data_IF_327026463015
#
_entry.id   IF_327026463015
#
_cell.length_a   1.000
_cell.length_b   1.000
_cell.length_c   1.000
_cell.angle_alpha   90.00
_cell.angle_beta   90.00
_cell.angle_gamma   90.00
#
_symmetry.space_group_name_H-M   'P 1'
#
loop_
_entity.id
_entity.type
_entity.pdbx_description
1 polymer ?
#
# COMPACT_ATOMS: atom_id res chain seq x y z
N UNK A 1 59.39 10.28 -6.87
CA UNK A 1 58.15 10.37 -7.70
C UNK A 1 57.14 9.91 -6.75
N UNK A 2 56.19 10.78 -6.19
CA UNK A 2 54.57 10.78 -5.97
C UNK A 2 54.36 9.95 -5.05
N UNK A 3 53.70 10.18 -3.80
CA UNK A 3 52.23 9.90 -2.78
C UNK A 3 51.66 8.28 -3.18
N UNK A 4 51.26 8.11 -2.34
CA UNK A 4 50.18 7.76 -1.70
C UNK A 4 49.72 6.70 -0.91
N UNK A 5 49.40 6.87 0.43
CA UNK A 5 48.06 6.69 1.58
C UNK A 5 47.52 5.48 1.63
N UNK A 6 46.76 5.71 3.33
CA UNK A 6 46.29 4.82 3.91
C UNK A 6 46.61 3.69 4.54
N UNK A 7 46.59 3.54 6.05
CA UNK A 7 45.85 4.90 6.73
C UNK A 7 45.48 3.20 8.01
N UNK A 8 45.86 3.28 9.07
CA UNK A 8 45.81 2.99 10.59
C UNK A 8 44.34 2.90 11.09
N UNK A 9 44.44 2.19 12.08
CA UNK A 9 43.49 2.70 13.14
C UNK A 9 42.14 2.08 13.20
N UNK A 10 41.41 1.50 14.65
CA UNK A 10 41.71 0.56 15.49
C UNK A 10 40.22 0.50 16.25
N UNK A 11 40.59 -0.48 16.92
CA UNK A 11 39.24 -1.19 17.54
C UNK A 11 38.18 -0.34 17.89
N UNK A 12 36.62 -0.67 17.69
CA UNK A 12 35.51 -0.65 18.55
C UNK A 12 34.84 -1.80 18.53
N UNK A 13 34.74 -2.68 20.23
CA UNK A 13 34.45 -2.17 20.97
C UNK A 13 33.04 -3.36 21.29
N UNK A 14 33.27 -4.55 21.80
CA UNK A 14 32.46 -5.26 22.53
C UNK A 14 31.75 -4.95 23.48
N UNK A 15 30.41 -4.64 22.81
CA UNK A 15 28.89 -4.31 23.55
C UNK A 15 28.38 -5.82 24.33
N UNK A 16 28.97 -6.63 25.22
CA UNK A 16 27.99 -6.99 25.92
C UNK A 16 26.71 -6.57 26.18
N UNK A 17 25.33 -6.73 25.56
CA UNK A 17 24.16 -6.64 26.47
C UNK A 17 23.66 -8.09 26.65
N UNK A 18 23.74 -8.36 28.33
CA UNK A 18 23.47 -9.06 29.25
C UNK A 18 21.76 -9.83 28.72
N UNK A 19 21.95 -11.00 28.53
CA UNK A 19 20.55 -11.78 28.29
C UNK A 19 20.33 -11.94 30.00
N UNK A 20 19.13 -11.08 30.21
CA UNK A 20 18.11 -11.52 31.68
C UNK A 20 16.97 -11.99 30.89
N UNK A 21 16.53 -13.24 31.09
CA UNK A 21 15.44 -14.02 30.77
C UNK A 21 14.77 -13.43 31.60
N UNK A 22 13.27 -12.92 31.34
CA UNK A 22 11.76 -12.93 32.19
C UNK A 22 10.67 -12.86 31.00
N UNK A 23 9.88 -14.11 31.39
CA UNK A 23 8.76 -14.49 29.90
C UNK A 23 7.65 -13.32 30.59
N UNK A 24 6.96 -12.27 29.44
CA UNK A 24 5.61 -12.28 29.38
C UNK A 24 5.42 -12.59 27.61
N UNK A 25 5.21 -13.40 27.35
CA UNK A 25 4.50 -13.45 26.10
C UNK A 25 3.54 -12.19 25.47
N UNK A 26 4.25 -11.71 24.64
CA UNK A 26 3.73 -10.48 23.74
C UNK A 26 3.30 -11.69 22.72
N UNK A 27 2.29 -11.93 22.28
CA UNK A 27 1.62 -12.50 21.41
C UNK A 27 2.63 -12.08 20.16
N UNK A 28 3.13 -12.81 19.65
CA UNK A 28 4.24 -12.60 18.16
C UNK A 28 2.92 -11.83 17.22
N UNK A 29 1.87 -11.81 16.88
CA UNK A 29 0.49 -12.15 16.22
C UNK A 29 0.25 -10.36 16.51
N UNK A 30 1.00 -9.45 17.82
CA UNK A 30 0.86 -8.28 17.76
C UNK A 30 2.18 -7.50 17.04
N UNK A 31 2.95 -8.00 17.03
CA UNK A 31 4.64 -7.62 16.13
C UNK A 31 3.96 -7.91 14.72
N UNK A 32 3.20 -9.00 14.34
CA UNK A 32 3.35 -8.95 12.94
C UNK A 32 2.34 -7.64 12.08
N UNK A 33 1.68 -7.02 12.83
CA UNK A 33 0.86 -5.69 12.03
C UNK A 33 1.74 -5.02 11.34
N UNK A 34 3.01 -4.41 11.72
CA UNK A 34 3.73 -2.98 10.99
C UNK A 34 4.15 -3.52 9.69
N UNK A 35 4.09 -5.18 8.92
CA UNK A 35 5.33 -4.90 7.96
C UNK A 35 4.62 -5.48 6.53
N UNK A 36 3.51 -5.46 6.14
CA UNK A 36 2.91 -5.18 4.52
C UNK A 36 1.88 -4.52 4.52
N UNK A 37 1.78 -2.81 4.69
CA UNK A 37 1.41 -1.54 4.16
C UNK A 37 2.49 -1.31 3.55
N UNK A 38 2.08 -0.28 2.49
CA UNK A 38 2.98 1.11 2.19
C UNK A 38 1.94 1.91 1.84
N UNK A 39 2.67 3.11 1.98
CA UNK A 39 1.77 4.22 1.87
C UNK A 39 2.28 5.64 1.03
N UNK A 40 1.49 5.89 -0.14
CA UNK A 40 2.98 7.24 -1.03
C UNK A 40 1.68 7.72 -1.51
N UNK A 41 2.09 9.42 -1.15
CA UNK A 41 1.20 10.27 -2.41
C UNK A 41 1.21 10.09 -3.67
N UNK A 42 0.29 10.01 -4.08
CA UNK A 42 0.03 9.56 -5.32
C UNK A 42 -1.07 10.58 -6.87
N UNK A 43 -1.28 10.49 -7.85
CA UNK A 43 -2.54 10.60 -8.66
C UNK A 43 -2.61 9.48 -9.30
N UNK A 44 -3.99 9.24 -9.08
CA UNK A 44 -4.46 7.95 -9.24
C UNK A 44 -5.50 7.85 -10.58
N UNK A 45 -5.77 7.64 -11.72
CA UNK A 45 -6.54 7.04 -12.16
C UNK A 45 -7.18 5.85 -12.52
N UNK A 46 -8.27 6.03 -12.74
CA UNK A 46 -9.28 4.47 -12.63
C UNK A 46 -9.42 4.86 -13.80
N UNK A 47 -9.48 3.44 -14.25
CA UNK A 47 -10.00 2.97 -16.01
C UNK A 47 -10.94 2.58 -15.96
N UNK A 48 -12.31 1.77 -15.07
CA UNK A 48 -13.40 1.48 -14.76
C UNK A 48 -14.23 2.61 -14.22
N UNK A 49 -15.31 2.66 -14.45
CA UNK A 49 -16.42 3.46 -13.44
C UNK A 49 -17.58 2.56 -13.31
N UNK A 50 -17.75 1.59 -12.07
CA UNK A 50 -19.26 0.43 -11.80
C UNK A 50 -19.16 -0.49 -13.31
N UNK A 51 -17.84 -0.52 -13.17
CA UNK A 51 -17.73 -2.28 -13.95
C UNK A 51 -17.85 -1.59 -15.43
N UNK A 52 -17.79 -0.21 -16.00
CA UNK A 52 -17.37 0.48 -17.20
C UNK A 52 -16.39 0.78 -17.65
N UNK A 53 -15.61 0.12 -18.56
CA UNK A 53 -14.39 0.90 -19.30
C UNK A 53 -14.83 2.70 -19.66
N UNK A 54 -13.76 3.13 -18.69
CA UNK A 54 -13.50 4.72 -19.13
C UNK A 54 -12.76 5.02 -20.18
N UNK A 55 -13.70 6.04 -21.44
CA UNK A 55 -12.58 6.54 -22.79
C UNK A 55 -11.54 6.92 -22.32
N UNK A 56 -10.61 6.90 -23.08
CA UNK A 56 -9.09 7.75 -22.66
C UNK A 56 -9.10 9.49 -21.95
N UNK A 57 -10.63 10.02 -23.01
CA UNK A 57 -10.02 11.53 -22.90
C UNK A 57 -10.94 11.39 -21.36
N UNK A 58 -11.55 10.93 -20.53
CA UNK A 58 -12.42 10.26 -19.24
C UNK A 58 -11.34 9.99 -18.25
N UNK A 59 -10.27 8.69 -18.73
CA UNK A 59 -9.37 8.64 -17.64
C UNK A 59 -8.51 10.07 -17.59
N UNK A 60 -7.87 10.71 -18.55
CA UNK A 60 -7.05 11.37 -18.33
C UNK A 60 -7.15 13.21 -17.39
N UNK A 61 -8.68 13.11 -17.79
CA UNK A 61 -9.09 14.37 -17.11
C UNK A 61 -9.36 14.96 -15.66
N UNK A 62 -9.72 13.63 -15.34
CA UNK A 62 -9.72 13.57 -13.58
C UNK A 62 -9.23 12.53 -12.72
N UNK A 63 -8.40 12.92 -12.75
CA UNK A 63 -6.71 11.94 -11.55
C UNK A 63 -7.49 12.09 -10.17
N UNK A 64 -7.35 11.44 -9.04
CA UNK A 64 -7.84 11.82 -7.90
C UNK A 64 -6.32 11.81 -7.11
N UNK A 65 -5.66 12.83 -5.81
CA UNK A 65 -5.29 12.71 -5.71
C UNK A 65 -5.17 12.32 -4.12
N UNK A 66 -4.15 11.65 -3.46
CA UNK A 66 -4.30 11.52 -2.44
C UNK A 66 -3.06 10.27 -1.77
N UNK A 67 -3.29 10.01 -0.52
CA UNK A 67 -2.07 9.09 -0.04
C UNK A 67 -2.66 7.77 -0.45
N UNK A 68 -2.16 6.78 -1.37
CA UNK A 68 -1.93 5.18 -1.65
C UNK A 68 -2.03 4.42 -0.43
N UNK A 69 -2.66 3.85 0.65
CA UNK A 69 -2.71 3.02 0.81
C UNK A 69 -2.63 1.34 0.20
N UNK A 70 -1.36 0.63 0.31
CA UNK A 70 -1.16 -0.62 -0.18
C UNK A 70 -1.35 -1.84 1.12
N UNK A 71 -2.17 -2.45 1.38
CA UNK A 71 -2.25 -3.14 2.87
C UNK A 71 -2.77 -4.37 2.38
N UNK A 72 -2.32 -5.30 3.50
CA UNK A 72 -2.52 -6.85 3.62
C UNK A 72 -3.78 -6.47 4.26
N UNK A 73 -4.84 -7.40 4.27
CA UNK A 73 -6.18 -7.43 4.90
C UNK A 73 -6.47 -8.43 5.64
N UNK A 74 -6.25 -9.52 4.58
CA UNK A 74 -6.24 -11.05 5.63
C UNK A 74 -4.63 -11.79 5.19
N UNK A 75 -4.84 -12.70 6.65
CA UNK A 75 -3.72 -13.50 6.65
C UNK A 75 -3.96 -15.11 7.12
N UNK A 76 -4.22 -15.77 5.68
CA UNK A 76 -4.42 -16.98 6.67
C UNK A 76 -2.96 -18.37 6.32
N UNK A 77 -2.77 -18.61 7.58
CA UNK A 77 -1.33 -19.49 7.62
C UNK A 77 -1.31 -20.65 7.10
N UNK A 78 -2.76 -21.03 7.37
CA UNK A 78 -2.70 -22.57 6.75
C UNK A 78 -3.37 -22.71 5.10
N UNK A 79 -3.43 -21.33 4.26
CA UNK A 79 -3.81 -21.71 3.13
C UNK A 79 -3.07 -20.68 2.47
N UNK A 80 -2.10 -19.97 3.03
CA UNK A 80 -0.98 -18.92 2.30
C UNK A 80 -2.01 -18.15 1.29
N UNK A 81 -3.17 -17.54 1.83
CA UNK A 81 -3.65 -16.35 1.39
C UNK A 81 -3.88 -15.29 1.61
N UNK A 82 -3.09 -14.57 1.16
CA UNK A 82 -2.61 -12.75 0.95
C UNK A 82 -3.47 -12.10 0.87
N UNK A 83 -4.74 -11.56 1.15
CA UNK A 83 -5.38 -10.69 0.18
C UNK A 83 -4.82 -9.02 0.82
N UNK A 84 -5.06 -8.34 -0.22
CA UNK A 84 -4.34 -7.32 0.10
C UNK A 84 -5.52 -6.00 -0.52
N UNK A 85 -5.44 -4.97 0.12
CA UNK A 85 -6.25 -3.74 -0.20
C UNK A 85 -5.64 -2.46 -0.68
N UNK A 86 -6.65 -2.10 -1.44
CA UNK A 86 -6.01 -0.69 -2.14
C UNK A 86 -7.13 0.08 -2.14
N UNK A 87 -6.32 1.47 -0.89
CA UNK A 87 -7.17 3.03 -0.69
C UNK A 87 -6.57 3.93 -1.04
N UNK A 88 -7.02 4.67 -1.36
CA UNK A 88 -6.90 6.32 -1.55
C UNK A 88 -7.38 7.06 -0.90
N UNK A 89 -6.60 7.36 -0.06
CA UNK A 89 -7.25 8.64 1.53
C UNK A 89 -6.71 9.71 0.86
N UNK A 90 -7.59 10.70 1.65
CA UNK A 90 -7.19 12.32 1.46
C UNK A 90 -6.12 12.03 2.03
N UNK A 91 -5.42 13.49 1.96
CA UNK A 91 -4.05 13.82 1.93
C UNK A 91 -3.73 14.30 3.17
N UNK A 92 -4.96 15.08 4.24
CA UNK A 92 -4.73 15.59 5.42
C UNK A 92 -5.91 14.73 6.64
N UNK A 93 -6.46 13.69 5.53
CA UNK A 93 -7.72 13.07 6.66
C UNK A 93 -7.35 11.62 6.41
N UNK A 94 -8.46 10.46 7.15
CA UNK A 94 -8.41 9.11 6.85
C UNK A 94 -9.63 9.02 5.85
N UNK A 95 -10.32 9.99 5.22
CA UNK A 95 -11.19 9.78 4.60
C UNK A 95 -10.74 9.14 3.09
N UNK A 96 -11.77 8.15 2.37
CA UNK A 96 -11.94 7.42 1.38
C UNK A 96 -12.28 8.63 0.11
N UNK A 97 -11.13 9.14 -0.57
CA UNK A 97 -11.10 9.80 -1.76
C UNK A 97 -12.17 8.92 -2.95
N UNK A 98 -11.64 7.53 -3.38
CA UNK A 98 -12.14 6.50 -3.82
C UNK A 98 -12.74 5.43 -3.27
N UNK A 99 -13.82 4.51 -3.75
CA UNK A 99 -14.08 3.44 -3.24
C UNK A 99 -12.93 2.46 -3.32
N UNK A 100 -12.51 1.59 -2.02
CA UNK A 100 -11.52 0.95 -1.86
C UNK A 100 -11.31 -0.03 -2.97
N UNK A 101 -10.29 -0.84 -3.16
CA UNK A 101 -10.10 -1.83 -4.34
C UNK A 101 -9.86 -3.20 -2.93
N UNK A 102 -10.96 -4.17 -3.09
CA UNK A 102 -10.23 -5.36 -2.52
C UNK A 102 -10.14 -6.39 -2.90
N UNK A 103 -8.85 -7.23 -2.68
CA UNK A 103 -8.08 -8.28 -3.77
C UNK A 103 -7.25 -7.74 -4.59
N UNK A 104 -7.12 -6.59 -4.12
CA UNK A 104 -5.63 -6.00 -5.13
C UNK A 104 -4.58 -6.46 -4.98
N UNK A 105 -4.05 -6.28 -6.47
CA UNK A 105 -3.12 -6.61 -7.10
C UNK A 105 -1.84 -5.71 -7.71
N UNK A 106 -0.92 -5.84 -8.11
CA UNK A 106 0.09 -5.13 -8.69
C UNK A 106 0.32 -5.83 -9.27
N UNK A 107 -0.18 -5.54 -11.03
CA UNK A 107 -0.12 -5.92 -12.29
C UNK A 107 1.34 -5.65 -13.09
N UNK A 108 1.89 -4.22 -12.58
CA UNK A 108 2.79 -3.62 -13.29
C UNK A 108 3.57 -2.40 -12.38
N UNK A 109 5.17 -2.69 -12.28
CA UNK A 109 5.68 -1.39 -11.35
C UNK A 109 6.64 -0.88 -12.48
N UNK A 110 6.54 0.43 -13.17
CA UNK A 110 7.79 1.47 -13.75
C UNK A 110 8.08 2.71 -13.56
N UNK A 111 8.63 3.51 -14.14
CA UNK A 111 9.16 4.55 -14.13
C UNK A 111 7.74 5.42 -13.98
N UNK A 112 6.86 4.85 -14.64
CA UNK A 112 5.57 6.32 -15.08
C UNK A 112 4.87 5.82 -13.78
N UNK A 113 5.13 4.89 -13.18
CA UNK A 113 4.39 4.38 -11.38
C UNK A 113 3.40 2.57 -11.59
N UNK A 114 2.88 2.78 -11.12
CA UNK A 114 1.98 1.46 -10.65
C UNK A 114 0.12 1.48 -10.93
N UNK A 115 0.50 -0.06 -11.54
CA UNK A 115 -0.63 -0.46 -12.45
C UNK A 115 -1.23 -1.73 -11.26
N UNK A 116 -2.35 -1.09 -10.75
CA UNK A 116 -3.36 -1.91 -9.56
C UNK A 116 -4.33 -2.61 -10.37
N UNK A 117 -5.22 -3.65 -9.88
CA UNK A 117 -6.33 -4.09 -10.36
C UNK A 117 -6.72 -4.83 -9.39
N UNK A 118 -8.21 -5.20 -9.03
CA UNK A 118 -8.93 -5.91 -8.37
C UNK A 118 -10.33 -5.74 -8.29
N UNK A 119 -11.09 -5.97 -6.93
CA UNK A 119 -12.61 -5.28 -6.95
C UNK A 119 -13.09 -4.10 -6.49
N UNK A 120 -13.51 -3.36 -7.19
CA UNK A 120 -13.80 -2.13 -6.08
C UNK A 120 -15.03 -2.56 -5.24
N UNK A 121 -14.83 -1.65 -4.05
CA UNK A 121 -16.36 -1.94 -3.50
C UNK A 121 -17.11 -0.87 -3.32
N UNK A 122 -18.48 -0.78 -3.68
CA UNK A 122 -19.11 0.60 -3.15
C UNK A 122 -20.21 0.03 -2.78
N UNK A 123 -20.61 1.10 -1.99
CA UNK A 123 -21.57 0.58 -0.89
C UNK A 123 -23.04 1.33 -1.26
N UNK A 124 -23.92 0.16 -1.57
CA UNK A 124 -25.44 0.74 -1.55
C UNK A 124 -25.82 2.16 -0.37
N UNK A 125 -26.14 3.21 -0.37
CA UNK A 125 -26.49 3.77 0.80
C UNK A 125 -28.33 3.21 0.62
N UNK A 126 -28.89 2.29 1.04
CA UNK A 126 -30.00 1.67 1.20
C UNK A 126 -30.60 0.70 2.42
N UNK A 127 -31.15 1.39 3.38
CA UNK A 127 -31.57 0.23 4.55
C UNK A 127 -30.45 -0.94 5.23
N UNK A 128 -31.01 -1.48 6.54
CA UNK A 128 -30.29 -1.78 7.26
C UNK A 128 -29.68 -3.07 7.18
N UNK A 129 -29.42 -3.53 5.95
CA UNK A 129 -28.58 -4.41 5.14
C UNK A 129 -27.88 -3.79 4.43
N UNK A 130 -27.16 -2.96 4.56
CA UNK A 130 -26.01 -2.44 3.57
C UNK A 130 -25.56 -3.70 2.20
N UNK A 131 -26.08 -3.43 0.90
CA UNK A 131 -25.35 -4.38 -0.13
C UNK A 131 -24.22 -3.46 -0.31
N UNK A 132 -23.10 -4.72 -0.88
CA UNK A 132 -22.30 -3.98 -1.30
C UNK A 132 -22.36 -4.45 -2.85
N UNK A 133 -21.68 -3.28 -3.48
CA UNK A 133 -21.64 -3.51 -5.41
C UNK A 133 -20.18 -4.07 -5.38
N UNK A 134 -19.84 -4.87 -6.08
CA UNK A 134 -18.23 -5.43 -6.71
C UNK A 134 -18.39 -5.04 -7.83
N UNK A 135 -17.55 -4.20 -8.54
CA UNK A 135 -16.80 -3.93 -9.83
C UNK A 135 -15.38 -4.57 -10.09
N UNK A 136 -14.90 -4.82 -11.12
CA UNK A 136 -13.41 -5.12 -11.93
C UNK A 136 -13.24 -3.77 -11.79
N UNK A 137 -11.82 -3.68 -11.46
CA UNK A 137 -11.54 -2.05 -11.40
C UNK A 137 -9.54 -2.29 -11.82
N UNK A 138 -9.14 -1.15 -12.23
CA UNK A 138 -7.60 -1.04 -12.53
C UNK A 138 -7.59 0.81 -11.90
N UNK A 139 -6.75 0.67 -11.49
CA UNK A 139 -5.77 2.38 -10.74
C UNK A 139 -4.18 1.97 -11.23
N UNK A 140 -4.23 3.35 -12.40
CA UNK A 140 -2.61 3.84 -12.74
C UNK A 140 -2.66 4.76 -11.71
N UNK A 141 -0.96 4.19 -10.76
CA UNK A 141 -0.83 5.38 -9.66
C UNK A 141 0.37 6.06 -10.07
N UNK A 142 0.65 6.97 -10.04
CA UNK A 142 1.80 7.92 -10.28
C UNK A 142 2.10 8.22 -8.89
N UNK A 143 3.06 8.20 -8.34
CA UNK A 143 3.70 8.87 -7.08
C UNK A 143 3.72 10.41 -7.31
N UNK A 144 3.89 11.07 -6.36
CA UNK A 144 4.24 12.71 -6.68
C UNK A 144 5.08 12.59 -5.68
N UNK A 145 6.76 13.08 -6.25
CA UNK A 145 7.87 13.14 -5.71
C UNK A 145 7.73 15.28 -5.52
N UNK A 146 7.64 15.61 -3.54
CA UNK A 146 8.17 16.63 -3.49
C UNK A 146 9.71 16.89 -4.22
N UNK A 147 9.70 18.04 -4.86
CA UNK A 147 10.80 18.32 -5.08
C UNK A 147 11.64 19.29 -3.75
#
# INVERSE_FOLDING_TARGET
>A
MLRDNRGCCAALGTAQIGFTTENEGTPIAALAEELYSYTVECKVYRLYSNGVKLSEQARQTQPKIGRLLFAARIRHQQIRLTVFTAQLLELKSEDLVLPPIDSAVILRINDRGLLLAGQEVVARRSSNKSKCDYYPQEWVCKPIYRE
#
